data_IF_737452261732
#
_entry.id   IF_737452261732
#
_cell.length_a   1.000
_cell.length_b   1.000
_cell.length_c   1.000
_cell.angle_alpha   90.00
_cell.angle_beta   90.00
_cell.angle_gamma   90.00
#
_symmetry.space_group_name_H-M   'P 1'
#
loop_
_entity.id
_entity.type
_entity.pdbx_description
1 polymer ?
#
# COMPACT_ATOMS: atom_id res chain seq x y z
N UNK A 1 -10.39 23.08 3.10
CA UNK A 1 -9.00 22.43 3.28
C UNK A 1 -8.05 22.12 2.46
N UNK A 2 -6.73 22.22 2.96
CA UNK A 2 -5.63 22.30 1.82
C UNK A 2 -5.44 20.66 0.75
N UNK A 3 -4.96 20.31 0.30
CA UNK A 3 -5.12 19.46 -0.95
C UNK A 3 -3.40 19.00 -0.98
N UNK A 4 -2.76 17.81 -0.31
CA UNK A 4 -1.52 17.74 -0.43
C UNK A 4 -1.35 16.23 -1.64
N UNK A 5 0.02 15.98 -1.91
CA UNK A 5 0.05 14.28 -2.52
C UNK A 5 1.33 14.28 -1.39
N UNK A 6 1.37 12.65 -1.54
CA UNK A 6 2.71 11.79 -1.12
C UNK A 6 2.98 11.16 -2.45
N UNK A 7 4.56 11.37 -2.47
CA UNK A 7 5.30 11.31 -3.70
C UNK A 7 6.05 9.51 -3.29
N UNK A 8 6.40 8.55 -4.51
CA UNK A 8 6.97 7.57 -3.97
C UNK A 8 8.75 7.98 -3.51
N UNK A 9 9.66 6.58 -3.33
CA UNK A 9 10.68 6.57 -2.67
C UNK A 9 11.93 7.33 -3.83
N UNK A 10 11.47 7.12 -4.90
CA UNK A 10 12.12 7.27 -6.22
C UNK A 10 12.60 9.08 -6.20
N UNK A 11 11.09 10.00 -5.82
CA UNK A 11 11.32 11.34 -5.78
C UNK A 11 11.93 11.81 -4.19
N UNK A 12 12.68 13.15 -3.88
CA UNK A 12 13.25 13.29 -3.02
C UNK A 12 12.52 14.24 -1.65
N UNK A 13 11.29 15.07 -2.54
CA UNK A 13 10.23 15.52 -2.03
C UNK A 13 8.99 14.33 -1.58
N UNK A 14 8.77 14.47 -0.59
CA UNK A 14 8.17 13.11 -0.02
C UNK A 14 6.36 13.86 -0.38
N UNK A 15 6.30 15.10 0.38
CA UNK A 15 4.68 15.68 0.43
C UNK A 15 4.94 16.89 -0.13
N UNK A 16 4.22 17.33 -1.29
CA UNK A 16 3.93 18.50 -1.83
C UNK A 16 2.22 18.77 -2.24
N UNK A 17 2.19 20.42 -2.21
CA UNK A 17 0.95 21.09 -2.07
C UNK A 17 0.22 21.12 -3.59
N UNK A 18 -0.75 20.20 -3.44
CA UNK A 18 -1.91 20.72 -4.97
C UNK A 18 -2.17 22.12 -4.24
N UNK A 19 -2.06 23.29 -5.09
CA UNK A 19 -2.60 23.91 -4.90
C UNK A 19 -3.68 24.22 -5.72
N UNK A 20 -5.24 24.72 -5.28
CA UNK A 20 -6.35 24.92 -5.88
C UNK A 20 -7.07 26.05 -5.44
N UNK A 21 -7.97 26.47 -6.28
CA UNK A 21 -8.72 27.99 -6.29
C UNK A 21 -9.76 27.73 -5.29
N UNK A 22 -10.65 28.53 -4.91
CA UNK A 22 -11.45 28.59 -3.61
C UNK A 22 -12.63 27.36 -4.08
N UNK A 23 -13.08 27.64 -5.20
CA UNK A 23 -14.31 26.82 -5.45
C UNK A 23 -13.74 25.33 -5.72
N UNK A 24 -13.05 25.01 -6.33
CA UNK A 24 -11.97 23.58 -6.26
C UNK A 24 -12.03 23.32 -4.80
N UNK A 25 -11.46 24.06 -3.92
CA UNK A 25 -11.08 23.55 -2.88
C UNK A 25 -12.37 23.24 -1.83
N UNK A 26 -13.55 23.90 -1.95
CA UNK A 26 -14.42 23.64 -0.65
C UNK A 26 -15.25 22.55 -1.96
N UNK A 27 -15.31 22.13 -2.80
CA UNK A 27 -15.55 20.71 -3.61
C UNK A 27 -14.75 19.78 -2.74
N UNK A 28 -13.60 19.70 -3.23
CA UNK A 28 -12.67 18.89 -2.39
C UNK A 28 -12.88 18.77 -0.68
N UNK A 29 -13.14 20.01 -0.34
CA UNK A 29 -13.16 19.77 1.31
C UNK A 29 -14.59 18.70 1.86
N UNK A 30 -15.60 19.15 0.53
CA UNK A 30 -16.85 18.34 0.96
C UNK A 30 -16.75 16.92 0.39
N UNK A 31 -16.13 16.50 -0.59
CA UNK A 31 -15.53 15.13 -1.07
C UNK A 31 -14.80 14.47 0.08
N UNK A 32 -13.93 14.96 0.33
CA UNK A 32 -13.71 14.46 1.56
C UNK A 32 -14.21 14.27 3.15
N UNK A 33 -15.17 14.91 3.16
CA UNK A 33 -15.96 15.08 4.54
C UNK A 33 -16.85 14.19 4.23
N UNK A 34 -17.52 13.85 3.00
CA UNK A 34 -18.48 12.34 3.02
C UNK A 34 -17.66 11.28 2.93
N UNK A 35 -16.46 11.12 2.25
CA UNK A 35 -16.11 10.09 2.74
C UNK A 35 -15.21 9.44 3.93
N UNK A 36 -14.83 10.74 4.80
CA UNK A 36 -15.14 10.63 5.88
C UNK A 36 -16.01 10.01 6.93
N UNK A 37 -17.43 10.31 6.56
CA UNK A 37 -18.90 10.36 6.97
C UNK A 37 -19.01 8.83 6.74
N UNK A 38 -18.72 8.66 5.19
CA UNK A 38 -18.72 7.24 4.91
C UNK A 38 -18.34 6.31 5.58
N UNK A 39 -16.75 6.16 6.10
CA UNK A 39 -15.98 5.38 6.31
C UNK A 39 -16.31 4.83 8.03
N UNK A 40 -16.56 6.26 8.83
CA UNK A 40 -17.29 6.18 10.26
C UNK A 40 -18.41 5.42 9.97
N UNK A 41 -19.53 5.82 9.13
CA UNK A 41 -20.49 5.04 9.57
C UNK A 41 -20.58 3.80 8.86
N UNK A 42 -19.60 3.55 7.80
CA UNK A 42 -19.96 1.80 7.13
C UNK A 42 -19.31 0.48 8.55
N UNK A 43 -17.87 1.32 8.66
CA UNK A 43 -17.20 0.59 9.61
C UNK A 43 -17.27 1.09 11.22
N UNK A 44 -17.69 0.45 12.06
CA UNK A 44 -18.18 0.80 13.56
C UNK A 44 -17.47 0.16 14.02
N UNK A 45 -16.78 -0.90 14.09
CA UNK A 45 -15.96 -1.55 15.27
C UNK A 45 -14.34 -1.75 14.95
N UNK A 46 -14.18 -1.33 15.66
CA UNK A 46 -12.62 -0.58 15.67
C UNK A 46 -11.85 -1.75 16.22
N UNK A 47 -11.03 -2.61 15.27
CA UNK A 47 -9.61 -3.67 15.58
C UNK A 47 -8.49 -3.35 16.02
N UNK A 48 -7.43 -3.50 17.03
CA UNK A 48 -6.06 -3.29 16.90
C UNK A 48 -5.55 -4.23 15.86
N UNK A 49 -4.52 -3.37 14.92
CA UNK A 49 -3.89 -4.31 13.80
C UNK A 49 -2.99 -5.00 14.44
N UNK A 50 -2.77 -6.33 14.06
CA UNK A 50 -2.35 -7.34 13.67
C UNK A 50 -2.11 -8.32 12.73
N UNK A 51 -0.78 -8.60 12.36
CA UNK A 51 -0.47 -9.43 10.87
C UNK A 51 -0.76 -10.96 11.65
N UNK A 52 -2.55 -10.96 11.52
CA UNK A 52 -3.29 -12.18 12.06
C UNK A 52 -4.39 -12.04 11.63
N UNK A 53 -5.02 -10.76 12.04
CA UNK A 53 -6.43 -10.58 11.92
C UNK A 53 -7.08 -10.25 10.22
N UNK A 54 -7.99 -10.46 9.87
CA UNK A 54 -8.93 -10.24 8.37
C UNK A 54 -9.90 -9.25 9.44
N UNK A 55 -10.74 -8.38 9.02
CA UNK A 55 -11.64 -7.39 9.43
C UNK A 55 -12.75 -8.00 8.49
N UNK A 56 -13.82 -8.36 9.47
CA UNK A 56 -15.84 -8.44 9.17
C UNK A 56 -15.65 -7.00 8.70
N UNK A 57 -17.09 -7.01 8.08
CA UNK A 57 -17.64 -5.91 6.78
C UNK A 57 -17.76 -4.67 7.34
N UNK A 58 -18.09 -4.38 8.95
CA UNK A 58 -18.21 -3.67 9.46
C UNK A 58 -17.03 -3.20 10.25
N UNK A 59 -15.87 -3.75 10.08
CA UNK A 59 -14.65 -3.81 11.39
C UNK A 59 -13.84 -2.80 10.40
N UNK A 60 -13.07 -2.32 11.04
CA UNK A 60 -11.75 -1.73 10.81
C UNK A 60 -10.70 -1.35 11.58
N UNK A 61 -9.15 -1.72 11.08
CA UNK A 61 -8.29 -1.52 11.74
C UNK A 61 -8.01 -0.38 12.91
N UNK A 62 -7.05 -0.53 13.89
CA UNK A 62 -6.61 0.85 14.60
C UNK A 62 -5.00 0.61 14.98
N UNK A 63 -4.43 1.16 14.49
CA UNK A 63 -2.72 1.25 15.28
C UNK A 63 -2.84 2.57 15.80
N UNK A 64 -2.85 2.50 17.56
CA UNK A 64 -3.16 3.50 18.56
C UNK A 64 -1.89 4.46 18.50
N UNK A 65 -0.22 4.52 17.92
CA UNK A 65 0.65 4.68 18.34
C UNK A 65 1.63 4.65 17.14
N UNK A 66 0.64 5.26 15.84
CA UNK A 66 1.06 5.14 14.75
C UNK A 66 2.56 6.16 14.74
N UNK A 67 3.57 6.16 14.07
CA UNK A 67 4.34 7.30 13.85
C UNK A 67 4.43 7.71 12.50
N UNK A 68 4.02 8.90 12.32
CA UNK A 68 4.04 9.80 11.20
C UNK A 68 5.17 10.31 10.03
N UNK A 69 6.01 9.19 9.97
CA UNK A 69 7.64 9.32 9.35
C UNK A 69 7.26 10.32 8.00
N UNK A 70 5.96 10.26 7.29
CA UNK A 70 6.28 11.21 6.02
C UNK A 70 5.74 12.38 6.51
N UNK A 71 5.37 13.10 7.86
CA UNK A 71 4.60 13.68 8.45
C UNK A 71 3.61 14.48 7.58
N UNK A 72 2.71 13.65 7.47
CA UNK A 72 1.35 14.23 6.95
C UNK A 72 0.32 15.00 7.50
N UNK A 73 0.73 14.91 8.80
CA UNK A 73 0.06 15.52 10.36
C UNK A 73 0.55 17.00 10.25
N UNK A 74 2.10 17.21 10.06
CA UNK A 74 2.80 18.46 10.23
C UNK A 74 2.42 19.07 8.88
N UNK A 75 2.02 18.76 7.63
CA UNK A 75 2.10 19.50 6.43
C UNK A 75 0.87 19.82 6.57
N UNK A 76 -0.57 19.38 6.88
CA UNK A 76 -1.88 20.28 7.57
C UNK A 76 -1.42 20.87 8.28
N UNK A 77 -0.85 21.03 9.42
CA UNK A 77 -0.39 22.16 10.20
C UNK A 77 0.04 23.13 9.89
N UNK A 78 0.85 22.60 8.85
CA UNK A 78 1.67 23.93 8.66
C UNK A 78 1.84 23.86 6.74
N UNK A 79 0.77 24.17 6.38
CA UNK A 79 0.38 24.03 4.97
C UNK A 79 0.88 25.27 4.14
N UNK A 80 1.77 26.28 4.69
CA UNK A 80 2.75 27.27 3.88
C UNK A 80 4.32 26.65 3.61
N UNK A 81 4.54 25.89 4.77
CA UNK A 81 6.25 25.38 4.93
C UNK A 81 6.32 24.32 3.38
N UNK A 82 5.20 23.39 2.87
CA UNK A 82 5.07 21.99 2.33
C UNK A 82 5.09 22.93 0.95
N UNK A 83 5.93 22.69 -0.56
CA UNK A 83 6.44 22.90 -1.63
C UNK A 83 5.42 22.60 -2.40
N UNK A 84 4.67 23.45 -3.32
CA UNK A 84 4.00 23.16 -4.39
C UNK A 84 4.21 22.76 -5.40
N UNK A 85 3.48 21.54 -6.04
CA UNK A 85 3.45 20.28 -6.79
C UNK A 85 3.59 21.44 -8.33
N UNK A 86 4.73 20.91 -8.91
CA UNK A 86 5.11 21.18 -9.86
C UNK A 86 5.49 20.41 -10.89
N UNK A 87 4.66 20.08 -12.10
CA UNK A 87 4.18 18.46 -12.72
C UNK A 87 5.58 18.39 -13.58
N UNK A 88 5.91 19.30 -13.93
CA UNK A 88 7.40 19.33 -14.99
C UNK A 88 8.39 18.95 -14.04
N UNK A 89 8.42 19.01 -12.83
CA UNK A 89 9.69 18.31 -12.06
C UNK A 89 9.40 17.20 -10.97
N UNK A 90 7.76 16.66 -10.49
CA UNK A 90 7.49 15.83 -10.73
C UNK A 90 6.49 15.26 -10.88
N UNK A 91 6.66 14.24 -11.90
CA UNK A 91 5.71 13.33 -12.20
C UNK A 91 4.41 13.32 -11.61
N UNK A 92 3.27 13.43 -12.52
CA UNK A 92 1.97 12.93 -12.00
C UNK A 92 2.13 11.06 -11.37
N UNK A 93 2.98 10.63 -11.71
CA UNK A 93 2.83 8.91 -11.77
C UNK A 93 3.82 8.74 -10.74
N UNK A 94 4.29 9.80 -10.20
CA UNK A 94 5.31 9.62 -8.53
C UNK A 94 4.65 9.94 -7.64
N UNK A 95 3.68 10.23 -7.62
CA UNK A 95 2.36 10.45 -6.76
C UNK A 95 1.42 9.12 -6.47
N UNK A 96 1.63 8.72 -5.48
CA UNK A 96 1.08 7.73 -4.68
C UNK A 96 -0.02 7.36 -4.00
N UNK A 97 -0.48 8.79 -3.33
CA UNK A 97 -1.35 8.93 -2.39
C UNK A 97 -1.69 10.73 -2.46
N UNK A 98 -3.16 10.66 -2.09
CA UNK A 98 -3.55 12.58 -1.64
C UNK A 98 -4.23 12.38 -0.53
N UNK A 99 -4.00 13.35 -0.02
CA UNK A 99 -4.26 13.74 1.64
C UNK A 99 -4.97 15.03 1.59
N UNK A 100 -6.12 14.94 2.37
CA UNK A 100 -6.39 16.02 2.89
C UNK A 100 -6.85 16.24 4.63
N UNK A 101 -7.44 17.30 5.36
CA UNK A 101 -7.32 17.56 6.43
C UNK A 101 -7.63 18.62 7.52
N UNK A 102 -7.90 18.34 8.68
CA UNK A 102 -7.90 19.41 9.72
C UNK A 102 -6.89 20.03 10.27
N UNK A 103 -6.25 20.60 11.12
CA UNK A 103 -5.50 21.32 11.38
C UNK A 103 -5.87 20.96 12.93
N UNK A 104 -4.75 20.71 13.85
CA UNK A 104 -5.14 20.72 15.33
C UNK A 104 -6.12 21.83 15.75
N UNK A 105 -7.02 21.80 16.47
CA UNK A 105 -8.07 23.09 16.36
C UNK A 105 -8.26 22.53 17.92
N UNK A 106 -8.79 23.63 18.84
CA UNK A 106 -9.75 23.57 19.96
C UNK A 106 -9.43 22.26 21.06
N UNK A 107 -7.93 21.77 20.92
CA UNK A 107 -7.71 20.84 21.77
C UNK A 107 -8.14 19.52 21.23
N UNK A 108 -8.22 19.62 19.74
CA UNK A 108 -8.58 18.16 18.41
C UNK A 108 -7.23 18.14 18.13
N UNK A 109 -7.09 16.98 17.54
CA UNK A 109 -5.86 16.38 17.31
C UNK A 109 -5.61 17.13 15.66
N UNK A 110 -4.42 17.07 15.67
CA UNK A 110 -4.74 17.01 13.60
C UNK A 110 -5.25 15.98 12.94
N UNK A 111 -6.15 15.90 11.86
CA UNK A 111 -6.39 14.68 11.36
C UNK A 111 -6.17 14.52 9.68
N UNK A 112 -5.69 13.39 9.45
CA UNK A 112 -5.21 13.57 7.67
C UNK A 112 -6.17 12.67 7.23
N UNK A 113 -7.11 12.69 6.59
CA UNK A 113 -7.58 11.85 5.53
C UNK A 113 -6.93 11.46 4.04
N UNK A 114 -6.40 10.27 3.88
CA UNK A 114 -5.76 10.12 3.12
C UNK A 114 -6.55 9.32 2.05
N UNK A 115 -6.10 8.84 0.54
CA UNK A 115 -6.33 7.89 0.02
C UNK A 115 -5.07 8.00 -1.18
N UNK A 116 -5.68 6.35 -1.47
CA UNK A 116 -4.10 5.98 -2.40
C UNK A 116 -4.48 6.53 -3.81
N UNK A 117 -3.50 6.73 -4.53
CA UNK A 117 -3.98 7.19 -5.70
C UNK A 117 -3.04 6.18 -6.75
N UNK A 118 -3.54 5.79 -8.19
CA UNK A 118 -3.25 5.16 -8.78
C UNK A 118 -3.42 5.84 -9.96
N UNK A 119 -2.77 5.52 -11.05
CA UNK A 119 -2.37 6.00 -12.86
C UNK A 119 -3.48 6.03 -13.71
N UNK A 120 -4.74 5.23 -12.92
CA UNK A 120 -5.81 4.91 -13.46
C UNK A 120 -6.89 6.30 -13.11
N UNK A 121 -5.78 7.08 -11.83
CA UNK A 121 -6.58 7.92 -12.09
C UNK A 121 -6.58 9.56 -12.14
N UNK A 122 -5.03 9.28 -13.33
CA UNK A 122 -4.32 10.48 -14.24
C UNK A 122 -5.22 10.17 -15.84
N UNK A 123 -5.30 11.17 -16.22
CA UNK A 123 -6.29 11.53 -17.16
C UNK A 123 -5.76 11.46 -18.49
N UNK A 124 -6.24 10.17 -19.40
CA UNK A 124 -5.65 10.07 -20.18
C UNK A 124 -6.15 11.07 -21.68
N UNK A 125 -5.38 12.26 -21.07
CA UNK A 125 -5.78 13.21 -22.51
C UNK A 125 -5.79 12.85 -24.13
N UNK A 126 -4.76 11.70 -24.51
CA UNK A 126 -5.45 11.19 -25.95
C UNK A 126 -6.33 10.29 -26.02
N UNK A 127 -7.18 10.00 -25.27
CA UNK A 127 -8.45 9.72 -24.93
C UNK A 127 -10.18 10.48 -24.31
N UNK A 128 -9.57 11.19 -23.78
CA UNK A 128 -10.25 11.97 -23.22
C UNK A 128 -10.67 13.74 -24.01
N UNK A 129 -12.18 13.77 -23.69
CA UNK A 129 -12.30 14.95 -24.46
C UNK A 129 -13.33 15.61 -23.45
N UNK A 130 -12.77 16.67 -23.60
CA UNK A 130 -14.31 17.87 -22.65
C UNK A 130 -14.77 18.67 -23.26
N UNK A 131 -15.92 18.97 -22.60
CA UNK A 131 -17.03 19.97 -23.39
C UNK A 131 -16.78 21.07 -22.80
N UNK A 132 -16.78 22.26 -24.19
CA UNK A 132 -16.40 23.41 -23.84
C UNK A 132 -17.88 24.28 -23.35
N UNK A 133 -18.62 24.56 -22.24
CA UNK A 133 -19.90 25.21 -22.06
C UNK A 133 -19.79 26.30 -22.34
N UNK A 134 -18.45 27.44 -22.09
CA UNK A 134 -18.53 28.59 -22.06
C UNK A 134 -17.45 29.51 -23.86
N UNK A 135 -18.33 28.23 -24.85
CA UNK A 135 -17.57 28.57 -26.54
C UNK A 135 -19.01 28.54 -27.28
N UNK A 136 -19.88 29.29 -27.70
CA UNK A 136 -20.83 29.21 -28.65
C UNK A 136 -20.19 27.68 -29.86
N UNK A 137 -21.51 27.47 -29.67
CA UNK A 137 -21.41 25.77 -30.86
C UNK A 137 -21.59 24.29 -30.03
N UNK A 138 -21.73 24.72 -28.46
CA UNK A 138 -21.93 23.27 -28.52
C UNK A 138 -20.63 21.89 -28.86
N UNK A 139 -19.38 22.31 -28.26
CA UNK A 139 -17.94 21.75 -29.01
C UNK A 139 -17.47 20.81 -27.67
N UNK A 140 -16.81 20.21 -28.06
CA UNK A 140 -16.42 19.15 -27.23
C UNK A 140 -14.46 19.40 -27.61
N UNK A 141 -13.61 19.51 -27.02
CA UNK A 141 -12.13 19.92 -27.45
C UNK A 141 -11.27 18.92 -26.64
N UNK A 142 -9.91 18.43 -26.63
CA UNK A 142 -8.88 17.58 -25.98
C UNK A 142 -8.10 19.09 -24.74
N UNK A 143 -7.85 18.69 -23.88
CA UNK A 143 -6.82 18.94 -22.74
C UNK A 143 -6.09 18.81 -23.36
N UNK A 144 -4.61 19.55 -23.17
CA UNK A 144 -3.52 19.36 -22.48
C UNK A 144 -2.95 19.37 -21.19
N UNK A 145 -3.63 20.03 -20.58
CA UNK A 145 -3.88 20.21 -18.83
C UNK A 145 -3.34 18.91 -18.13
N UNK A 146 -3.03 18.46 -17.41
CA UNK A 146 -2.74 17.24 -16.48
C UNK A 146 -3.96 17.35 -15.71
N UNK A 147 -4.97 16.18 -15.36
CA UNK A 147 -6.03 16.09 -14.94
C UNK A 147 -5.42 14.82 -13.82
N UNK A 148 -6.01 14.96 -12.62
CA UNK A 148 -6.76 13.63 -11.70
C UNK A 148 -8.25 13.35 -11.31
N UNK A 149 -7.83 12.51 -11.05
CA UNK A 149 -9.27 12.20 -10.34
C UNK A 149 -9.12 11.60 -8.74
N UNK A 150 -10.05 12.30 -8.35
CA UNK A 150 -10.02 11.93 -6.00
C UNK A 150 -11.04 10.82 -6.50
N UNK A 151 -9.97 9.77 -5.39
CA UNK A 151 -10.92 8.78 -5.22
C UNK A 151 -12.32 9.27 -3.96
N UNK A 152 -13.36 7.63 -4.81
CA UNK A 152 -14.50 8.23 -4.08
C UNK A 152 -14.17 7.26 -2.34
N UNK A 153 -13.12 7.08 -2.08
CA UNK A 153 -13.32 6.11 -0.68
C UNK A 153 -11.83 6.69 -0.28
N UNK A 154 -11.77 6.88 1.37
CA UNK A 154 -10.32 6.74 1.99
C UNK A 154 -10.02 5.35 2.19
N UNK A 155 -8.66 5.52 2.09
CA UNK A 155 -7.85 4.41 2.32
C UNK A 155 -7.47 4.51 4.02
N UNK A 156 -7.00 5.57 4.96
CA UNK A 156 -6.93 5.63 6.17
C UNK A 156 -7.34 7.04 6.72
N UNK A 157 -7.28 7.42 7.90
CA UNK A 157 -7.84 8.60 8.48
C UNK A 157 -6.56 8.18 9.73
N UNK A 158 -5.43 9.20 9.93
CA UNK A 158 -4.83 9.54 11.24
C UNK A 158 -5.22 10.60 12.20
N UNK A 159 -5.69 10.05 13.02
CA UNK A 159 -5.80 11.36 14.01
C UNK A 159 -4.54 11.68 15.35
N UNK A 160 -4.16 12.35 15.02
CA UNK A 160 -3.23 12.49 16.16
C UNK A 160 -2.08 11.09 15.73
N UNK A 161 -1.71 10.11 17.14
CA UNK A 161 -1.08 9.27 16.65
C UNK A 161 -2.13 7.86 16.33
N UNK A 162 -3.23 7.98 16.59
CA UNK A 162 -4.09 6.96 15.78
C UNK A 162 -4.20 7.13 14.29
N UNK A 163 -3.94 5.63 13.60
CA UNK A 163 -4.36 5.46 12.15
C UNK A 163 -5.27 4.31 12.63
N UNK A 164 -6.51 4.97 11.67
CA UNK A 164 -7.59 4.05 11.13
C UNK A 164 -7.50 3.42 9.58
N UNK A 165 -7.81 2.22 9.14
CA UNK A 165 -7.78 1.46 8.12
C UNK A 165 -8.58 0.46 7.65
N UNK A 166 -9.10 0.70 6.48
CA UNK A 166 -9.96 -0.69 5.64
C UNK A 166 -8.91 -2.09 5.10
N UNK A 167 -7.98 -1.89 4.72
CA UNK A 167 -7.45 -2.66 3.92
C UNK A 167 -5.80 -2.51 4.17
N UNK A 168 -5.32 -3.77 4.87
CA UNK A 168 -4.11 -3.41 4.76
C UNK A 168 -3.35 -3.07 3.79
N UNK A 169 -3.61 -3.86 2.11
CA UNK A 169 -2.79 -3.77 0.97
C UNK A 169 -3.17 -2.59 0.43
N UNK A 170 -4.57 -1.68 1.03
CA UNK A 170 -4.03 -0.37 -0.12
C UNK A 170 -3.00 0.39 0.92
N UNK A 171 -3.36 0.32 2.47
CA UNK A 171 -2.44 1.00 3.61
C UNK A 171 -0.54 0.84 2.93
N UNK A 172 -0.07 -0.10 2.87
CA UNK A 172 1.01 -0.86 2.64
C UNK A 172 1.67 0.24 1.19
N UNK A 173 1.06 0.36 0.12
CA UNK A 173 1.49 1.13 -1.03
C UNK A 173 1.68 2.99 -0.21
N UNK A 174 1.37 3.31 0.82
CA UNK A 174 1.41 4.55 1.02
C UNK A 174 2.53 4.55 2.46
N UNK A 175 2.26 3.95 3.51
CA UNK A 175 3.41 3.60 4.21
C UNK A 175 4.06 2.58 4.66
N UNK A 176 5.21 2.51 5.15
CA UNK A 176 5.95 1.11 5.75
C UNK A 176 4.73 1.14 6.89
N UNK A 177 4.70 -0.49 6.82
CA UNK A 177 4.04 -0.40 8.35
C UNK A 177 4.15 -2.09 9.22
N UNK A 178 5.44 -2.38 8.50
CA UNK A 178 6.07 -3.55 8.83
C UNK A 178 6.51 -3.30 10.29
N UNK A 179 6.87 -2.12 10.83
CA UNK A 179 7.00 -2.27 12.09
C UNK A 179 5.59 -2.56 13.38
N UNK A 180 4.58 -2.15 12.61
CA UNK A 180 3.75 -2.55 13.41
C UNK A 180 3.19 -3.86 13.33
N UNK A 181 3.86 -5.02 13.01
CA UNK A 181 4.03 -6.85 12.32
C UNK A 181 4.31 -7.40 14.37
N UNK A 182 3.65 -7.99 14.49
CA UNK A 182 3.01 -8.71 15.72
C UNK A 182 4.29 -9.75 14.87
N UNK A 183 5.52 -10.68 15.40
CA UNK A 183 6.25 -11.68 14.53
C UNK A 183 4.92 -13.18 14.81
N UNK A 184 5.47 -13.52 14.13
CA UNK A 184 4.70 -14.90 14.06
C UNK A 184 4.85 -15.69 15.16
N UNK A 185 3.83 -16.64 15.77
CA UNK A 185 3.76 -17.43 17.35
C UNK A 185 4.59 -18.95 16.55
N UNK A 186 4.99 -19.64 17.66
CA UNK A 186 5.80 -20.69 16.79
C UNK A 186 4.55 -21.99 16.41
N UNK A 187 3.31 -21.37 16.75
CA UNK A 187 2.04 -21.88 16.10
C UNK A 187 1.55 -21.70 15.14
N UNK A 188 1.61 -20.41 14.27
CA UNK A 188 1.53 -19.56 13.33
C UNK A 188 2.90 -20.34 12.14
N UNK A 189 4.11 -20.31 12.67
CA UNK A 189 5.06 -20.85 11.84
C UNK A 189 4.78 -22.34 11.88
N UNK A 190 4.44 -23.53 12.76
CA UNK A 190 4.10 -24.86 12.58
C UNK A 190 3.23 -24.76 11.73
N UNK A 191 1.97 -23.85 11.64
CA UNK A 191 0.58 -24.32 10.51
C UNK A 191 0.90 -23.35 9.78
N UNK A 192 1.57 -22.65 9.43
CA UNK A 192 2.06 -22.04 7.81
C UNK A 192 3.38 -23.25 7.20
N UNK A 193 3.85 -23.71 8.08
CA UNK A 193 4.67 -24.95 7.48
C UNK A 193 3.86 -26.49 6.83
N UNK A 194 2.97 -26.57 7.77
CA UNK A 194 2.36 -27.18 7.46
C UNK A 194 1.16 -27.25 5.91
N UNK A 195 1.21 -26.20 5.69
CA UNK A 195 -0.03 -25.56 4.96
C UNK A 195 0.08 -26.92 3.38
N UNK A 196 -0.95 -26.90 2.95
CA UNK A 196 -1.03 -27.82 1.87
C UNK A 196 -0.17 -27.87 0.53
N UNK A 197 0.14 -26.76 -0.06
CA UNK A 197 0.45 -26.16 -0.98
C UNK A 197 2.28 -26.94 -0.41
N UNK A 198 2.68 -26.70 0.80
CA UNK A 198 4.10 -26.97 0.89
C UNK A 198 4.57 -28.34 1.32
N UNK A 199 5.29 -28.67 1.12
CA UNK A 199 6.56 -29.70 0.97
C UNK A 199 7.74 -29.37 1.93
N UNK A 200 7.42 -30.31 2.92
CA UNK A 200 8.19 -30.10 4.00
C UNK A 200 9.26 -31.21 4.57
N UNK A 201 10.21 -31.70 3.96
CA UNK A 201 11.12 -32.37 4.34
C UNK A 201 11.50 -33.12 5.90
N UNK A 202 11.62 -34.61 6.18
CA UNK A 202 11.15 -35.17 7.21
C UNK A 202 11.77 -34.06 7.97
N UNK A 203 11.47 -34.06 9.60
CA UNK A 203 12.23 -33.59 10.62
C UNK A 203 12.51 -31.98 10.13
N UNK A 204 12.32 -30.67 9.63
CA UNK A 204 12.51 -29.79 8.99
C UNK A 204 11.35 -29.22 10.30
N UNK A 205 12.10 -28.10 11.13
CA UNK A 205 11.37 -27.48 11.72
C UNK A 205 11.32 -25.97 11.19
N UNK A 206 10.36 -24.91 10.86
CA UNK A 206 10.01 -23.92 10.80
C UNK A 206 10.92 -23.05 11.88
N UNK A 207 10.33 -23.27 13.13
CA UNK A 207 10.63 -22.45 14.27
C UNK A 207 11.99 -22.75 14.94
N UNK A 208 12.98 -23.45 14.59
CA UNK A 208 14.21 -23.50 14.80
C UNK A 208 15.40 -22.57 14.45
N UNK A 209 14.65 -22.20 13.28
CA UNK A 209 15.31 -21.36 12.34
C UNK A 209 14.97 -19.56 12.12
N UNK A 210 13.82 -19.91 12.57
CA UNK A 210 12.93 -18.48 12.43
C UNK A 210 13.90 -17.22 13.34
N UNK A 211 14.21 -16.32 12.72
CA UNK A 211 14.22 -15.01 13.25
C UNK A 211 13.29 -14.13 13.43
N UNK A 212 13.27 -13.27 13.52
CA UNK A 212 12.42 -11.75 13.33
C UNK A 212 11.55 -11.40 12.07
N UNK A 213 12.70 -11.55 11.27
CA UNK A 213 12.12 -11.02 10.04
C UNK A 213 11.17 -12.70 9.41
N UNK A 214 11.97 -13.59 9.96
CA UNK A 214 10.90 -14.86 9.26
C UNK A 214 9.60 -15.11 9.77
N UNK A 215 9.35 -14.51 11.09
CA UNK A 215 8.55 -14.30 11.90
C UNK A 215 7.54 -13.11 11.11
N UNK A 216 8.03 -12.14 11.10
CA UNK A 216 7.14 -11.23 10.54
C UNK A 216 6.45 -11.65 9.05
N UNK A 217 7.29 -11.88 8.26
CA UNK A 217 6.99 -12.67 7.18
C UNK A 217 5.90 -13.73 6.93
N UNK A 218 6.18 -14.83 7.94
CA UNK A 218 5.19 -15.38 7.96
C UNK A 218 3.52 -14.96 8.50
N UNK A 219 3.59 -13.98 9.58
CA UNK A 219 2.67 -13.05 10.00
C UNK A 219 1.87 -12.55 8.32
N UNK A 220 2.93 -11.75 7.92
CA UNK A 220 2.15 -11.01 6.34
C UNK A 220 1.89 -12.12 5.38
N UNK A 221 2.62 -13.31 5.17
CA UNK A 221 1.70 -14.30 4.34
C UNK A 221 0.71 -14.67 4.41
N UNK A 222 0.70 -15.33 5.83
CA UNK A 222 -0.67 -15.94 5.88
C UNK A 222 -2.09 -15.02 6.15
N UNK A 223 -1.79 -13.28 6.39
CA UNK A 223 -2.88 -12.26 6.05
C UNK A 223 -3.28 -12.24 4.36
N UNK A 224 -2.01 -12.23 3.89
CA UNK A 224 -2.51 -11.44 2.30
C UNK A 224 -3.34 -13.07 1.46
N UNK A 225 -3.17 -13.94 2.28
CA UNK A 225 -3.94 -15.28 1.47
C UNK A 225 -3.55 -15.84 0.34
N UNK A 226 -1.99 -15.49 0.02
CA UNK A 226 -1.64 -15.30 -0.86
C UNK A 226 -1.20 -17.23 -1.29
N UNK A 227 -1.29 -17.76 -0.52
CA UNK A 227 -1.15 -19.77 -0.61
C UNK A 227 -2.54 -19.91 -0.03
N UNK A 228 -3.45 -19.54 -0.12
CA UNK A 228 -5.38 -19.81 -0.24
C UNK A 228 -5.72 -19.24 -1.96
N UNK A 229 -4.84 -17.78 -2.22
CA UNK A 229 -6.20 -17.47 -3.42
C UNK A 229 -5.44 -17.70 -4.75
N UNK A 230 -4.26 -17.99 -4.39
CA UNK A 230 -3.29 -18.93 -6.04
C UNK A 230 -3.00 -19.82 -5.92
N UNK A 231 -2.50 -20.55 -7.02
CA UNK A 231 -2.48 -22.19 -6.90
C UNK A 231 -0.41 -22.06 -7.11
N UNK A 232 0.04 -23.43 -6.81
CA UNK A 232 1.24 -23.03 -6.81
C UNK A 232 1.75 -22.96 -8.48
N UNK A 233 0.72 -23.48 -9.33
CA UNK A 233 1.23 -23.42 -10.78
C UNK A 233 1.13 -21.52 -11.12
N UNK A 234 0.60 -20.88 -10.59
CA UNK A 234 0.15 -19.48 -10.69
C UNK A 234 1.46 -18.73 -10.14
N UNK A 235 1.72 -18.94 -8.77
CA UNK A 235 2.58 -18.48 -7.97
C UNK A 235 4.11 -19.10 -8.44
N UNK A 236 4.24 -20.52 -9.37
CA UNK A 236 5.29 -20.55 -10.00
C UNK A 236 5.92 -19.98 -11.78
N UNK A 237 4.54 -19.48 -12.06
CA UNK A 237 4.23 -19.00 -13.38
C UNK A 237 5.15 -16.97 -12.79
N UNK A 238 4.36 -16.47 -11.80
CA UNK A 238 4.54 -15.33 -11.15
C UNK A 238 6.27 -15.22 -10.67
N UNK A 239 6.49 -16.30 -10.10
CA UNK A 239 8.29 -15.98 -9.92
C UNK A 239 8.95 -16.33 -11.12
N UNK A 240 9.21 -16.92 -12.26
CA UNK A 240 9.50 -16.95 -13.38
C UNK A 240 9.70 -15.60 -13.97
N UNK A 241 8.27 -15.25 -14.13
CA UNK A 241 8.13 -13.78 -14.91
C UNK A 241 9.45 -12.69 -14.08
N UNK A 242 9.44 -12.44 -12.89
CA UNK A 242 10.12 -11.91 -12.32
C UNK A 242 11.58 -12.20 -12.15
N UNK A 243 11.49 -13.62 -12.56
CA UNK A 243 13.53 -14.33 -12.24
C UNK A 243 13.67 -14.91 -11.11
N UNK A 244 12.46 -15.54 -9.99
CA UNK A 244 12.73 -15.65 -8.90
C UNK A 244 12.81 -17.37 -9.01
N UNK A 245 13.58 -18.22 -8.79
CA UNK A 245 13.04 -19.21 -8.75
C UNK A 245 12.12 -19.85 -7.40
N UNK A 246 10.99 -20.85 -8.40
CA UNK A 246 10.63 -21.23 -6.96
C UNK A 246 10.43 -22.95 -7.47
N UNK A 247 11.61 -23.64 -6.65
CA UNK A 247 11.22 -24.93 -6.34
C UNK A 247 10.09 -25.93 -5.81
N UNK A 248 9.85 -26.79 -6.68
CA UNK A 248 8.62 -27.10 -7.04
C UNK A 248 8.52 -28.44 -6.37
N UNK A 249 8.16 -30.09 -5.59
CA UNK A 249 7.91 -31.31 -6.15
C UNK A 249 6.84 -31.17 -6.34
N UNK A 250 6.43 -32.70 -7.05
CA UNK A 250 5.26 -33.51 -7.65
C UNK A 250 5.00 -34.50 -6.16
N UNK A 251 4.00 -33.93 -5.42
CA UNK A 251 3.62 -35.01 -4.83
C UNK A 251 1.88 -35.65 -5.06
N UNK A 252 2.43 -36.74 -5.42
CA UNK A 252 1.21 -37.54 -6.02
C UNK A 252 0.57 -36.76 -7.21
N UNK A 253 -0.60 -36.31 -7.36
CA UNK A 253 -1.46 -35.60 -8.38
C UNK A 253 -1.68 -33.98 -7.80
N UNK A 254 -1.09 -33.47 -6.52
CA UNK A 254 -0.67 -32.08 -6.76
C UNK A 254 0.82 -31.84 -6.61
N UNK A 255 0.80 -30.77 -7.38
CA UNK A 255 2.48 -29.82 -7.11
C UNK A 255 2.64 -28.89 -5.87
N UNK A 256 3.47 -29.42 -5.23
CA UNK A 256 3.93 -28.49 -3.93
C UNK A 256 5.16 -27.88 -4.05
N UNK A 257 5.10 -26.54 -3.11
CA UNK A 257 6.29 -25.73 -2.96
C UNK A 257 7.12 -26.23 -2.06
N UNK A 258 8.34 -26.56 -2.57
CA UNK A 258 9.49 -26.95 -1.62
C UNK A 258 9.94 -26.09 -0.84
N UNK A 259 9.48 -26.75 0.63
CA UNK A 259 9.95 -25.70 1.77
C UNK A 259 11.74 -25.87 1.78
N UNK A 260 12.65 -24.67 2.10
CA UNK A 260 13.83 -24.70 1.92
C UNK A 260 14.05 -25.15 3.51
N UNK A 261 15.72 -25.27 3.22
CA UNK A 261 15.76 -25.95 4.55
C UNK A 261 16.97 -24.89 4.97
N UNK A 262 17.42 -23.95 4.59
CA UNK A 262 18.80 -22.86 4.60
C UNK A 262 17.39 -21.79 5.09
N UNK A 263 18.48 -21.15 6.22
CA UNK A 263 17.77 -20.13 6.57
C UNK A 263 17.49 -18.90 5.66
N UNK A 264 18.77 -18.92 5.13
CA UNK A 264 18.84 -17.69 3.55
C UNK A 264 17.80 -17.43 2.35
N UNK A 265 17.42 -19.08 2.35
CA UNK A 265 16.39 -19.61 1.23
C UNK A 265 15.16 -19.61 1.52
N UNK A 266 14.90 -20.01 3.21
CA UNK A 266 13.75 -19.57 3.46
C UNK A 266 12.83 -17.66 3.11
N UNK A 267 13.95 -17.06 3.83
CA UNK A 267 13.82 -15.78 3.57
C UNK A 267 13.59 -15.37 1.96
N UNK A 268 14.02 -15.87 1.02
CA UNK A 268 13.98 -15.91 -0.23
C UNK A 268 12.69 -16.02 -0.85
N UNK A 269 12.26 -17.06 -0.27
CA UNK A 269 10.81 -17.54 -0.43
C UNK A 269 9.90 -16.82 -0.17
N UNK A 270 9.76 -16.24 1.00
CA UNK A 270 9.60 -15.42 1.97
C UNK A 270 9.01 -14.16 1.00
N UNK A 271 10.19 -13.78 1.05
CA UNK A 271 10.08 -11.98 0.13
C UNK A 271 9.34 -12.23 -0.90
N UNK A 272 9.18 -13.49 -1.86
CA UNK A 272 8.85 -13.74 -2.71
C UNK A 272 6.97 -13.62 -2.61
N UNK A 273 6.77 -14.87 -1.88
CA UNK A 273 5.40 -14.55 -1.34
C UNK A 273 4.84 -13.74 -0.56
N UNK A 274 5.33 -12.59 -0.24
CA UNK A 274 5.03 -11.04 0.66
C UNK A 274 5.39 -10.21 -0.61
N UNK A 275 5.16 -10.35 -1.82
CA UNK A 275 5.25 -9.60 -2.94
C UNK A 275 6.58 -8.45 -2.89
N UNK A 276 7.67 -8.55 -2.02
CA UNK A 276 8.50 -7.96 -1.89
C UNK A 276 9.37 -7.37 -2.92
N UNK A 277 9.56 -7.84 -4.21
CA UNK A 277 9.95 -7.96 -5.15
C UNK A 277 9.56 -6.73 -5.59
N UNK A 278 10.31 -5.94 -6.53
CA UNK A 278 10.09 -4.64 -7.59
C UNK A 278 11.04 -4.46 -8.67
N UNK A 279 10.25 -4.35 -10.10
CA UNK A 279 11.14 -4.37 -11.45
C UNK A 279 11.06 -2.91 -11.30
N UNK A 280 12.78 -2.41 -11.52
CA UNK A 280 12.80 -0.87 -11.94
C UNK A 280 12.20 -0.67 -13.19
N UNK A 281 11.65 0.42 -13.90
CA UNK A 281 11.45 0.63 -14.82
C UNK A 281 12.00 0.86 -15.88
N UNK A 282 13.17 0.98 -15.30
CA UNK A 282 14.30 1.19 -16.33
C UNK A 282 15.26 0.68 -17.05
N UNK A 283 15.91 0.06 -15.93
CA UNK A 283 16.83 -1.12 -15.97
C UNK A 283 16.12 -2.65 -16.05
N UNK A 284 14.58 -2.59 -15.73
CA UNK A 284 14.15 -3.73 -15.63
C UNK A 284 14.90 -4.90 -14.98
N UNK A 285 15.71 -4.23 -13.52
CA UNK A 285 16.28 -4.90 -12.78
C UNK A 285 15.01 -5.48 -11.66
N UNK A 286 15.76 -6.68 -11.07
CA UNK A 286 14.63 -6.56 -9.80
C UNK A 286 15.20 -6.46 -8.08
N UNK A 287 14.55 -5.74 -7.87
CA UNK A 287 14.87 -5.14 -6.33
C UNK A 287 14.32 -5.82 -5.22
N UNK A 288 14.83 -5.49 -3.95
CA UNK A 288 13.74 -5.78 -2.60
C UNK A 288 13.55 -4.64 -2.19
N UNK A 289 12.36 -4.48 -2.17
CA UNK A 289 11.33 -3.42 -1.19
C UNK A 289 12.43 -2.57 -0.34
N UNK A 290 12.77 -3.20 0.43
CA UNK A 290 13.46 -2.92 1.86
C UNK A 290 15.18 -2.79 1.75
N UNK A 291 15.32 -3.15 0.15
CA UNK A 291 17.12 -2.99 0.17
C UNK A 291 17.20 -2.80 -1.07
N UNK A 292 17.96 -1.18 -1.10
CA UNK A 292 18.90 -0.89 -2.48
C UNK A 292 19.65 -1.96 -3.07
N UNK A 293 19.75 -3.38 -2.02
CA UNK A 293 20.89 -4.53 -2.82
C UNK A 293 20.23 -5.26 -4.07
N UNK A 294 21.11 -5.36 -5.04
CA UNK A 294 20.82 -5.46 -6.11
C UNK A 294 20.90 -7.23 -5.93
N UNK A 295 19.34 -7.81 -6.09
CA UNK A 295 19.68 -9.27 -5.80
C UNK A 295 20.63 -9.98 -7.15
N UNK A 296 21.53 -10.94 -7.28
CA UNK A 296 21.91 -11.46 -8.60
C UNK A 296 20.88 -12.91 -8.40
N UNK A 297 20.05 -12.64 -9.36
CA UNK A 297 19.35 -14.02 -9.94
C UNK A 297 19.96 -15.08 -10.27
#
# INVERSE_FOLDING_TARGET
MELFAITDNTVGTRIVKIVTDRPTQDVITQLFNEQKTFFEGRYTEGVEFSGGYITSSDEYFVIPDFDDVIAVLDAINNPTAIPEWEPEEISVFNIISLFSGYPEENGKPATALIQSFDKRQVIDNRRTIFHKPFQAGNTFCQSAEHGIVIDNKLTAILSGTELKFKSFHMLRRIFDVDAYFREATNEELMTFSSHDKFAVAQGFDLTTIADSVIRKKVSLINKSRILEDYTVTELRVSAAEIGVVLDTENAGEFEKIKMPQIRKDVKRLLHFLDEDYFTSHITRTLYLANSKRREDV
#
